data_IF_185120139241
#
_entry.id   IF_185120139241
#
_cell.length_a   1.000
_cell.length_b   1.000
_cell.length_c   1.000
_cell.angle_alpha   90.00
_cell.angle_beta   90.00
_cell.angle_gamma   90.00
#
_symmetry.space_group_name_H-M   'P 1'
#
loop_
_entity.id
_entity.type
_entity.pdbx_description
1 polymer ?
#
# COMPACT_ATOMS: atom_id res chain seq x y z
N UNK A 1 -13.11 -24.15 -1.96
CA UNK A 1 -13.53 -22.86 -0.84
C UNK A 1 -14.14 -21.80 -2.44
N UNK A 2 -15.47 -21.73 -2.08
CA UNK A 2 -16.21 -21.47 -3.64
C UNK A 2 -16.80 -20.05 -2.80
N UNK A 3 -16.54 -19.98 -2.03
CA UNK A 3 -16.92 -18.42 -1.08
C UNK A 3 -16.22 -17.42 -1.52
N UNK A 4 -15.96 -16.22 -1.98
CA UNK A 4 -15.39 -14.79 -1.73
C UNK A 4 -14.60 -14.21 -0.89
N UNK A 5 -13.65 -13.96 -0.45
CA UNK A 5 -13.10 -13.68 0.39
C UNK A 5 -13.87 -12.41 1.31
N UNK A 6 -13.71 -11.96 2.69
CA UNK A 6 -14.22 -11.11 3.43
C UNK A 6 -13.48 -9.99 3.13
N UNK A 7 -12.27 -9.85 3.17
CA UNK A 7 -10.93 -9.26 3.12
C UNK A 7 -10.00 -9.28 1.76
N UNK A 8 -9.43 -8.20 1.21
CA UNK A 8 -8.55 -8.45 0.33
C UNK A 8 -7.70 -7.44 0.53
N UNK A 9 -6.51 -7.89 1.25
CA UNK A 9 -5.69 -6.67 1.40
C UNK A 9 -4.12 -6.86 1.11
N UNK A 10 -3.65 -5.74 0.02
CA UNK A 10 -2.45 -5.66 -0.50
C UNK A 10 -1.49 -4.72 -0.80
N UNK A 11 -0.21 -4.16 -0.66
CA UNK A 11 0.66 -3.09 -0.29
C UNK A 11 0.31 -2.48 -2.22
N UNK A 12 0.52 -1.19 -1.71
CA UNK A 12 0.66 -0.66 -3.12
C UNK A 12 1.51 0.55 -3.01
N UNK A 13 1.93 0.62 -4.34
CA UNK A 13 2.97 1.53 -5.04
C UNK A 13 2.21 2.17 -6.05
N UNK A 14 2.66 2.42 -7.72
CA UNK A 14 1.88 2.73 -8.46
C UNK A 14 0.48 1.80 -8.62
N UNK A 15 0.16 1.30 -7.64
CA UNK A 15 -1.24 0.34 -7.69
C UNK A 15 -1.52 -0.99 -8.99
N UNK A 16 -0.45 -1.40 -9.87
CA UNK A 16 -0.79 -2.31 -10.56
C UNK A 16 -1.23 -3.77 -9.74
N UNK A 17 -0.39 -3.75 -8.76
CA UNK A 17 -0.26 -5.37 -8.24
C UNK A 17 -1.33 -5.16 -7.77
N UNK A 18 -1.84 -4.19 -6.81
CA UNK A 18 -3.08 -3.90 -6.03
C UNK A 18 -4.15 -4.29 -6.59
N UNK A 19 -4.28 -3.37 -7.69
CA UNK A 19 -5.08 -3.42 -8.89
C UNK A 19 -5.84 -4.86 -9.59
N UNK A 20 -5.05 -5.35 -9.79
CA UNK A 20 -4.71 -6.52 -10.70
C UNK A 20 -4.90 -7.84 -9.16
N UNK A 21 -4.59 -8.01 -7.93
CA UNK A 21 -5.29 -8.47 -6.88
C UNK A 21 -6.61 -8.59 -6.47
N UNK A 22 -7.55 -6.49 -6.92
CA UNK A 22 -8.77 -7.19 -6.22
C UNK A 22 -9.65 -6.61 -8.05
N UNK A 23 -9.02 -6.96 -8.93
CA UNK A 23 -9.97 -7.31 -10.16
C UNK A 23 -10.95 -8.19 -9.93
N UNK A 24 -10.70 -9.58 -9.68
CA UNK A 24 -11.75 -9.88 -9.67
C UNK A 24 -13.55 -10.01 -8.94
N UNK A 25 -12.67 -9.67 -8.07
CA UNK A 25 -13.72 -8.91 -7.09
C UNK A 25 -14.75 -7.40 -6.88
N UNK A 26 -14.13 -7.06 -8.30
CA UNK A 26 -14.29 -5.54 -7.98
C UNK A 26 -16.01 -5.40 -8.74
N UNK A 27 -16.47 -6.67 -9.64
CA UNK A 27 -17.75 -6.53 -10.16
C UNK A 27 -18.60 -6.63 -8.97
N UNK A 28 -18.54 -7.66 -8.00
CA UNK A 28 -19.39 -8.02 -7.32
C UNK A 28 -19.18 -7.23 -6.13
N UNK A 29 -18.06 -6.70 -5.66
CA UNK A 29 -18.17 -5.30 -4.40
C UNK A 29 -18.98 -4.05 -5.42
N UNK A 30 -18.82 -3.97 -6.41
CA UNK A 30 -20.01 -2.63 -6.85
C UNK A 30 -21.55 -3.03 -6.73
N UNK A 31 -21.93 -4.45 -7.35
CA UNK A 31 -22.95 -5.35 -6.72
C UNK A 31 -23.77 -4.63 -5.54
N UNK A 32 -23.08 -4.56 -4.39
CA UNK A 32 -22.96 -4.94 -2.88
C UNK A 32 -22.50 -5.94 -2.29
N UNK A 33 -21.60 -6.71 -2.84
CA UNK A 33 -20.84 -7.55 -1.60
C UNK A 33 -20.22 -7.05 -1.16
N UNK A 34 -20.32 -7.85 0.52
CA UNK A 34 -19.14 -6.79 1.71
C UNK A 34 -18.23 -7.64 1.34
N UNK A 35 -16.98 -8.15 0.52
CA UNK A 35 -15.68 -8.00 0.21
C UNK A 35 -15.24 -6.60 0.32
N UNK A 36 -14.09 -6.50 1.16
CA UNK A 36 -13.82 -5.77 1.80
C UNK A 36 -12.03 -5.37 1.20
N UNK A 37 -11.72 -4.22 0.22
CA UNK A 37 -10.33 -3.92 -0.13
C UNK A 37 -9.62 -3.18 0.85
N UNK A 38 -8.53 -3.44 0.98
CA UNK A 38 -7.19 -2.75 1.85
C UNK A 38 -6.21 -2.25 1.31
N UNK A 39 -5.80 -1.41 0.56
CA UNK A 39 -4.85 -0.95 0.31
C UNK A 39 -3.55 -0.43 1.32
N UNK A 40 -2.37 -1.08 1.58
CA UNK A 40 -1.70 -0.87 2.07
C UNK A 40 -0.04 -0.29 2.14
N UNK A 41 -0.35 1.17 2.51
CA UNK A 41 1.06 2.26 2.11
C UNK A 41 1.98 2.04 2.93
N UNK A 42 3.52 2.50 2.49
CA UNK A 42 4.39 3.16 3.06
C UNK A 42 4.26 4.46 3.41
N UNK A 43 4.81 4.32 5.05
CA UNK A 43 4.22 5.70 5.69
C UNK A 43 4.84 7.18 4.94
N UNK A 44 6.09 6.76 4.29
CA UNK A 44 6.85 8.11 3.96
C UNK A 44 6.10 8.43 2.10
N UNK A 45 5.16 7.65 1.86
CA UNK A 45 4.48 8.04 0.28
C UNK A 45 2.91 7.48 0.75
N UNK A 46 2.31 8.31 1.31
CA UNK A 46 0.47 7.88 1.78
C UNK A 46 0.29 8.59 0.88
N UNK A 47 -0.11 8.40 -0.69
CA UNK A 47 -1.06 8.64 -1.68
C UNK A 47 -2.24 8.60 -1.95
N UNK A 48 -2.74 7.36 -0.81
CA UNK A 48 -3.99 7.64 -0.87
C UNK A 48 -4.79 8.49 0.43
N UNK A 49 -3.89 7.85 1.23
CA UNK A 49 -3.92 8.36 2.61
C UNK A 49 -4.15 10.36 3.02
N UNK A 50 -2.93 10.30 2.24
CA UNK A 50 -2.86 11.83 2.25
C UNK A 50 -2.71 12.68 1.08
N UNK A 51 -2.81 11.91 -0.21
CA UNK A 51 -2.80 12.95 -1.18
C UNK A 51 -3.89 13.16 -2.04
N UNK A 52 -4.13 14.50 -3.53
CA UNK A 52 -5.37 14.69 -3.32
C UNK A 52 -5.50 13.79 -5.02
N UNK A 53 -6.80 13.73 -5.28
CA UNK A 53 -7.27 13.61 -6.45
C UNK A 53 -7.63 14.55 -7.41
N UNK A 54 -6.69 14.48 -8.31
CA UNK A 54 -6.51 15.58 -9.31
C UNK A 54 -5.78 14.74 -11.07
N UNK A 55 -5.55 15.77 -12.06
CA UNK A 55 -4.90 15.42 -12.94
C UNK A 55 -3.66 15.43 -13.26
N UNK A 56 -2.53 14.36 -13.01
CA UNK A 56 -1.08 14.39 -12.73
C UNK A 56 -0.72 13.41 -14.08
N UNK A 57 0.49 13.72 -14.08
CA UNK A 57 1.22 12.86 -14.56
C UNK A 57 2.24 11.45 -14.12
N UNK A 58 2.61 10.49 -14.43
CA UNK A 58 2.82 9.73 -13.80
C UNK A 58 4.35 9.53 -13.48
N UNK A 59 5.01 10.36 -14.79
CA UNK A 59 6.30 10.35 -14.43
C UNK A 59 7.02 11.94 -14.23
N UNK A 60 7.50 12.11 -13.06
CA UNK A 60 8.52 13.02 -12.57
C UNK A 60 8.70 14.20 -13.62
N UNK A 61 9.34 13.51 -14.83
CA UNK A 61 9.48 15.01 -15.76
C UNK A 61 7.94 15.81 -16.14
N UNK A 62 6.91 15.21 -16.40
CA UNK A 62 5.66 15.29 -16.69
C UNK A 62 5.65 15.38 -18.23
N UNK A 63 6.18 14.50 -18.98
CA UNK A 63 6.18 14.11 -20.25
C UNK A 63 4.85 12.85 -20.49
N UNK A 64 4.81 12.11 -19.80
CA UNK A 64 3.53 11.31 -19.76
C UNK A 64 2.38 12.05 -19.93
N UNK A 65 0.87 11.50 -20.41
CA UNK A 65 -0.03 12.13 -20.85
C UNK A 65 -1.06 12.29 -19.21
N UNK A 66 -1.81 13.53 -18.75
CA UNK A 66 -2.09 13.18 -17.29
C UNK A 66 -3.13 12.73 -17.24
N UNK A 67 -3.69 12.13 -16.12
CA UNK A 67 -4.92 11.24 -15.93
C UNK A 67 -5.07 11.54 -14.19
N UNK A 68 -6.37 11.52 -14.13
CA UNK A 68 -6.56 11.58 -12.69
C UNK A 68 -6.78 10.69 -11.99
N UNK A 69 -5.97 11.12 -10.99
CA UNK A 69 -4.71 10.01 -9.79
C UNK A 69 -5.82 10.75 -8.33
N UNK A 70 -5.07 9.56 -7.47
CA UNK A 70 -4.61 10.02 -6.57
C UNK A 70 -2.77 10.31 -6.27
N UNK A 71 -2.74 11.39 -5.52
CA UNK A 71 -1.19 11.97 -5.74
C UNK A 71 -0.78 12.62 -4.45
N UNK A 72 0.58 12.86 -4.34
CA UNK A 72 1.56 13.44 -3.57
C UNK A 72 2.22 14.57 -4.13
N UNK A 73 2.17 14.89 -5.89
CA UNK A 73 2.52 15.09 -6.73
C UNK A 73 3.46 14.94 -7.06
N UNK A 74 4.15 14.85 -8.69
CA UNK A 74 4.98 14.40 -8.87
C UNK A 74 6.63 15.00 -8.57
N UNK A 75 6.06 16.23 -7.78
CA UNK A 75 7.94 17.22 -7.65
C UNK A 75 7.78 16.40 -5.78
N UNK A 76 6.85 16.04 -5.21
CA UNK A 76 7.03 14.70 -4.11
C UNK A 76 8.53 13.80 -4.01
N UNK A 77 9.35 14.23 -3.55
CA UNK A 77 10.73 13.14 -3.05
C UNK A 77 10.28 12.83 -1.87
N UNK A 78 9.86 11.20 -1.90
CA UNK A 78 10.06 10.55 -0.70
C UNK A 78 11.19 10.04 -0.29
N UNK A 79 11.19 10.09 0.99
CA UNK A 79 12.37 9.94 1.59
C UNK A 79 12.96 8.68 1.63
N UNK A 80 14.11 8.00 1.52
CA UNK A 80 14.90 6.95 1.45
C UNK A 80 14.58 5.41 2.52
N UNK A 81 13.61 5.07 1.78
CA UNK A 81 12.94 3.80 2.25
C UNK A 81 13.28 2.54 2.11
N UNK A 82 13.54 1.25 2.88
CA UNK A 82 13.84 0.05 2.12
C UNK A 82 12.94 -0.75 0.45
N UNK A 83 11.46 -0.42 0.95
CA UNK A 83 10.71 -0.42 0.41
C UNK A 83 10.29 0.46 -1.33
N UNK A 84 11.64 0.24 -1.96
CA UNK A 84 11.24 0.84 -3.47
C UNK A 84 10.40 0.80 -4.17
N UNK A 85 9.67 -0.25 -4.74
CA UNK A 85 8.76 -0.57 -5.19
C UNK A 85 7.05 -0.04 -4.76
N UNK A 86 7.64 0.86 -3.09
CA UNK A 86 6.12 1.76 -2.88
C UNK A 86 6.30 3.26 -3.23
N UNK A 87 7.65 3.59 -3.39
CA UNK A 87 7.91 5.03 -3.46
C UNK A 87 7.58 5.70 -4.67
N UNK A 88 6.54 5.40 -5.01
CA UNK A 88 5.47 6.29 -6.22
C UNK A 88 4.66 7.69 -5.26
N UNK A 89 4.57 8.65 -6.23
CA UNK A 89 3.89 9.94 -5.94
C UNK A 89 2.37 9.84 -6.26
N UNK A 90 1.92 8.85 -7.04
CA UNK A 90 0.37 8.75 -7.84
C UNK A 90 -0.02 7.13 -7.97
N UNK A 91 -0.99 6.77 -7.49
CA UNK A 91 -1.86 5.80 -8.14
C UNK A 91 -2.37 5.56 -8.80
N UNK A 92 -2.07 4.13 -9.90
CA UNK A 92 -3.15 4.00 -11.04
C UNK A 92 -4.31 4.32 -11.11
N UNK A 93 -5.21 5.02 -12.29
CA UNK A 93 -6.62 5.76 -12.18
C UNK A 93 -7.67 4.71 -11.69
N UNK A 94 -7.65 3.61 -12.21
CA UNK A 94 -8.59 2.89 -11.58
C UNK A 94 -8.43 2.35 -10.18
N UNK A 95 -7.12 2.50 -9.26
CA UNK A 95 -7.55 2.21 -8.11
C UNK A 95 -7.94 3.34 -7.64
N UNK A 96 -7.20 4.19 -8.26
CA UNK A 96 -7.91 5.98 -7.51
C UNK A 96 -9.29 5.92 -7.48
N UNK A 97 -10.16 5.65 -8.72
CA UNK A 97 -11.47 6.11 -8.74
C UNK A 97 -12.42 4.91 -7.90
N UNK A 98 -11.82 3.85 -7.60
CA UNK A 98 -12.12 2.68 -6.65
C UNK A 98 -12.25 3.54 -5.13
N UNK A 99 -11.16 3.99 -5.12
CA UNK A 99 -10.85 4.49 -3.51
C UNK A 99 -11.28 5.55 -3.20
N UNK A 100 -12.03 6.79 -4.59
CA UNK A 100 -12.85 7.83 -4.39
C UNK A 100 -14.14 7.37 -4.14
N UNK A 101 -14.87 6.23 -4.78
CA UNK A 101 -16.04 6.05 -4.69
C UNK A 101 -15.79 4.83 -3.27
N UNK A 102 -15.06 4.86 -2.66
CA UNK A 102 -14.94 4.17 -0.94
C UNK A 102 -15.74 2.65 -1.74
N UNK A 103 -14.95 2.18 -2.38
CA UNK A 103 -14.42 0.73 -2.81
C UNK A 103 -13.37 0.33 -1.94
N UNK A 104 -12.40 0.86 -1.71
CA UNK A 104 -11.01 0.49 -1.30
C UNK A 104 -11.21 1.45 0.27
N UNK A 105 -10.87 1.25 0.90
CA UNK A 105 -9.82 1.42 1.82
C UNK A 105 -7.95 1.60 1.92
N UNK A 106 -7.84 2.31 3.00
CA UNK A 106 -6.34 2.52 2.81
C UNK A 106 -5.59 3.01 3.97
N UNK A 107 -4.65 2.02 4.31
CA UNK A 107 -4.27 2.34 5.66
C UNK A 107 -2.47 2.43 5.16
N UNK A 108 -1.55 3.07 6.09
CA UNK A 108 -0.40 3.41 6.39
C UNK A 108 0.85 2.98 7.33
N UNK A 109 1.59 2.00 7.03
CA UNK A 109 2.06 1.77 7.83
C UNK A 109 4.00 2.00 7.85
N UNK A 110 4.55 1.96 9.39
CA UNK A 110 5.94 2.35 8.59
C UNK A 110 6.93 0.95 8.97
N UNK A 111 8.12 1.32 8.36
CA UNK A 111 8.69 0.47 7.60
C UNK A 111 9.47 -0.51 8.75
N UNK A 112 9.62 -0.10 10.10
CA UNK A 112 9.93 -1.53 11.09
C UNK A 112 8.70 -2.01 11.73
N UNK A 113 7.73 -1.61 11.64
CA UNK A 113 6.76 -2.53 12.33
C UNK A 113 6.20 -3.42 11.24
N UNK A 114 6.72 -3.25 9.89
CA UNK A 114 6.22 -3.81 8.69
C UNK A 114 7.34 -5.19 8.48
N UNK A 115 8.53 -4.51 8.48
CA UNK A 115 9.76 -5.34 8.67
C UNK A 115 9.50 -6.94 10.09
N UNK A 116 9.26 -6.58 11.05
CA UNK A 116 9.33 -7.28 12.35
C UNK A 116 8.07 -7.88 12.01
N UNK A 117 7.14 -7.72 11.48
CA UNK A 117 5.57 -8.36 11.24
C UNK A 117 6.30 -9.37 9.68
N UNK A 118 6.78 -9.14 8.97
CA UNK A 118 7.71 -9.82 7.92
C UNK A 118 8.34 -10.96 8.42
N UNK A 119 9.16 -10.52 9.51
CA UNK A 119 9.96 -11.69 10.12
C UNK A 119 9.44 -12.11 11.03
N UNK A 120 8.16 -12.16 11.68
CA UNK A 120 7.68 -12.79 12.16
C UNK A 120 7.33 -14.41 11.47
N UNK A 121 6.16 -13.38 10.53
CA UNK A 121 5.85 -14.57 9.35
C UNK A 121 6.84 -15.61 8.87
N UNK A 122 8.03 -14.61 8.55
CA UNK A 122 9.00 -15.95 7.90
C UNK A 122 9.21 -16.33 9.14
N UNK A 123 9.62 -16.89 10.72
CA UNK A 123 9.97 -17.41 11.23
C UNK A 123 8.76 -18.33 11.37
N UNK A 124 7.44 -18.58 11.79
CA UNK A 124 6.14 -19.35 11.16
C UNK A 124 6.43 -20.01 10.17
N UNK A 125 5.98 -19.44 9.19
CA UNK A 125 5.55 -20.14 7.89
C UNK A 125 7.00 -20.46 6.67
N UNK A 126 8.00 -19.98 7.48
CA UNK A 126 9.22 -20.52 6.52
C UNK A 126 9.51 -19.86 4.88
N UNK A 127 8.96 -18.84 5.29
CA UNK A 127 8.65 -18.19 3.56
C UNK A 127 9.45 -16.47 3.73
N UNK A 128 9.99 -16.64 3.30
CA UNK A 128 10.91 -15.59 3.15
C UNK A 128 10.50 -14.59 2.31
N UNK A 129 10.00 -13.52 2.83
CA UNK A 129 8.91 -12.06 1.95
C UNK A 129 9.53 -11.00 1.36
N UNK A 130 9.14 -10.52 0.21
CA UNK A 130 10.18 -8.94 0.25
C UNK A 130 9.48 -7.84 1.04
N UNK A 131 10.01 -6.98 0.59
CA UNK A 131 9.56 -5.78 1.60
C UNK A 131 8.48 -5.39 1.52
N UNK A 132 7.90 -5.50 -0.05
CA UNK A 132 6.35 -4.99 -0.30
C UNK A 132 5.22 -6.35 0.61
N UNK A 133 5.72 -7.19 0.14
CA UNK A 133 4.85 -8.38 1.26
C UNK A 133 5.19 -8.09 2.93
N UNK A 134 6.20 -7.57 3.60
CA UNK A 134 5.95 -7.18 4.55
C UNK A 134 4.98 -6.58 5.41
N UNK A 135 4.80 -5.08 4.51
CA UNK A 135 3.92 -4.13 4.66
C UNK A 135 2.45 -5.00 4.54
N UNK A 136 2.30 -6.03 3.66
CA UNK A 136 0.90 -6.62 3.13
C UNK A 136 0.56 -7.42 4.81
N UNK A 137 1.67 -8.24 4.97
CA UNK A 137 1.21 -8.89 6.05
C UNK A 137 1.02 -8.21 8.01
N UNK A 138 2.04 -7.10 7.66
CA UNK A 138 1.31 -6.44 8.66
C UNK A 138 0.09 -6.16 8.96
N UNK A 139 -0.77 -5.53 7.77
CA UNK A 139 -2.01 -5.54 7.87
C UNK A 139 -2.96 -6.84 8.11
N UNK A 140 -2.56 -7.97 7.49
CA UNK A 140 -3.11 -8.80 7.82
C UNK A 140 -3.01 -9.48 9.09
N UNK A 141 -1.88 -9.47 9.88
CA UNK A 141 -1.89 -9.47 10.72
C UNK A 141 -2.85 -8.51 12.06
N UNK A 142 -2.85 -7.16 11.72
CA UNK A 142 -3.87 -6.69 12.26
C UNK A 142 -4.99 -6.82 12.47
N UNK A 143 -5.70 -7.24 11.09
CA UNK A 143 -7.07 -7.50 10.75
C UNK A 143 -6.89 -9.21 11.70
N UNK A 144 -6.32 -10.12 11.46
CA UNK A 144 -6.62 -11.60 12.28
C UNK A 144 -6.99 -10.90 13.53
N UNK A 145 -6.42 -10.06 14.19
CA UNK A 145 -6.01 -9.87 15.69
C UNK A 145 -7.17 -9.17 15.60
N UNK A 146 -8.18 -8.02 14.47
CA UNK A 146 -9.51 -7.52 15.02
C UNK A 146 -10.45 -8.33 14.56
N UNK A 147 -9.89 -10.01 13.47
CA UNK A 147 -11.21 -10.75 14.04
C UNK A 147 -11.18 -11.76 15.03
N UNK A 148 -10.63 -11.80 15.87
CA UNK A 148 -9.93 -12.67 16.78
C UNK A 148 -10.43 -12.12 18.25
N UNK A 149 -11.05 -10.50 18.35
CA UNK A 149 -10.89 -9.45 19.43
C UNK A 149 -12.77 -9.59 19.42
N UNK A 150 -13.16 -9.93 17.74
CA UNK A 150 -15.09 -9.48 17.50
C UNK A 150 -15.20 -10.85 17.53
N UNK A 151 -15.08 -11.74 17.37
CA UNK A 151 -14.87 -13.70 17.20
C UNK A 151 -15.96 -14.05 15.70
N UNK A 152 -15.02 -12.95 14.80
CA UNK A 152 -15.67 -13.23 13.13
C UNK A 152 -14.86 -14.10 12.51
N UNK A 153 -15.32 -15.15 11.49
CA UNK A 153 -14.78 -15.98 11.01
C UNK A 153 -14.52 -15.51 9.49
N UNK A 154 -14.17 -14.22 9.59
CA UNK A 154 -13.88 -13.34 8.16
C UNK A 154 -12.37 -14.06 7.48
N UNK A 155 -12.90 -14.62 5.76
CA UNK A 155 -11.69 -15.01 5.48
C UNK A 155 -10.72 -13.57 4.91
N UNK A 156 -9.27 -13.67 4.67
CA UNK A 156 -8.16 -13.11 4.59
C UNK A 156 -7.74 -13.13 3.19
N UNK A 157 -7.95 -13.08 2.37
CA UNK A 157 -7.04 -13.09 0.91
C UNK A 157 -6.15 -12.34 0.71
N UNK A 158 -4.42 -12.31 0.98
CA UNK A 158 -3.50 -11.23 0.32
C UNK A 158 -2.29 -12.35 -0.09
N UNK A 159 -1.74 -11.08 -1.10
CA UNK A 159 -0.43 -11.94 -1.76
C UNK A 159 0.56 -12.09 -0.83
N UNK A 160 1.24 -12.81 -0.96
CA UNK A 160 2.92 -13.44 -0.40
C UNK A 160 3.64 -13.11 -2.13
N UNK A 161 4.74 -11.94 -1.86
CA UNK A 161 6.07 -11.80 -2.89
C UNK A 161 6.83 -12.69 -2.05
N UNK A 162 8.06 -13.75 -2.36
CA UNK A 162 9.22 -13.78 -1.87
C UNK A 162 10.07 -13.04 -1.86
N UNK A 163 10.96 -13.11 -1.11
CA UNK A 163 12.37 -11.93 -1.48
C UNK A 163 12.92 -12.67 -2.71
N UNK A 164 13.21 -11.96 -3.96
CA UNK A 164 14.41 -12.46 -4.64
C UNK A 164 15.47 -13.01 -3.68
N UNK A 165 16.26 -14.12 -3.93
CA UNK A 165 17.19 -14.90 -3.16
C UNK A 165 18.53 -14.60 -2.80
N UNK A 166 18.64 -12.94 -3.71
CA UNK A 166 20.20 -13.03 -3.33
C UNK A 166 20.23 -11.18 -2.31
N UNK A 167 19.10 -10.89 -2.06
CA UNK A 167 18.84 -9.39 -1.19
C UNK A 167 18.51 -9.68 0.55
N UNK A 168 19.30 -10.11 0.93
CA UNK A 168 18.94 -10.20 2.86
C UNK A 168 19.02 -9.12 3.21
N UNK A 169 19.32 -7.69 2.22
CA UNK A 169 19.35 -5.91 3.58
C UNK A 169 17.97 -5.81 4.13
N UNK A 170 17.56 -6.21 3.74
CA UNK A 170 15.70 -5.73 4.19
C UNK A 170 16.04 -6.32 5.91
N UNK A 171 15.89 -7.73 5.83
CA UNK A 171 16.46 -8.63 7.33
C UNK A 171 17.40 -8.26 8.09
N UNK A 172 18.56 -8.10 7.65
CA UNK A 172 20.05 -7.66 8.14
C UNK A 172 20.20 -6.23 8.61
N UNK A 173 19.33 -5.08 7.71
CA UNK A 173 18.75 -3.72 8.44
C UNK A 173 17.84 -4.04 9.30
N UNK A 174 16.93 -4.54 9.46
CA UNK A 174 15.91 -4.84 10.90
C UNK A 174 16.96 -5.45 11.98
N UNK A 175 18.00 -6.57 11.89
CA UNK A 175 18.48 -7.71 12.99
C UNK A 175 19.26 -6.68 13.60
N UNK A 176 20.31 -5.67 12.72
CA UNK A 176 21.41 -5.02 13.19
C UNK A 176 20.64 -3.62 13.94
N UNK A 177 19.19 -3.52 13.35
CA UNK A 177 19.04 -2.03 14.15
C UNK A 177 19.41 -1.03 13.45
N UNK A 178 19.54 -1.08 12.45
CA UNK A 178 19.51 0.16 11.13
C UNK A 178 18.46 0.66 10.93
N UNK A 179 17.46 0.16 10.75
CA UNK A 179 16.40 0.56 10.43
C UNK A 179 15.68 1.67 11.15
N UNK A 180 15.19 3.00 10.28
CA UNK A 180 14.62 3.56 10.56
C UNK A 180 13.27 4.57 10.25
N UNK A 181 12.09 4.37 10.93
CA UNK A 181 11.06 5.03 10.15
C UNK A 181 10.81 6.71 9.86
N UNK A 182 10.76 6.60 8.74
CA UNK A 182 10.30 8.08 8.00
C UNK A 182 8.85 8.04 7.93
N UNK A 183 8.59 9.60 7.64
CA UNK A 183 7.52 10.21 7.48
C UNK A 183 7.30 11.19 6.33
N UNK A 184 6.24 11.19 6.06
CA UNK A 184 6.13 11.76 5.00
C UNK A 184 5.68 13.29 5.15
N UNK A 185 6.70 14.65 5.32
CA UNK A 185 6.98 15.87 5.75
C UNK A 185 5.95 16.82 5.30
N UNK A 186 5.37 17.02 6.92
CA UNK A 186 3.94 18.43 6.34
C UNK A 186 4.23 19.28 4.96
N UNK A 187 5.66 19.92 5.13
CA UNK A 187 6.68 21.06 4.35
C UNK A 187 6.48 20.65 2.74
N UNK A 188 7.31 19.07 2.53
CA UNK A 188 7.25 18.96 1.06
C UNK A 188 6.17 18.29 0.79
N UNK A 189 4.81 18.00 1.61
CA UNK A 189 3.42 17.38 1.49
C UNK A 189 3.30 18.81 0.71
N UNK A 190 2.79 19.97 1.62
CA UNK A 190 2.26 21.36 1.32
C UNK A 190 2.79 21.70 0.16
N UNK A 191 4.46 21.57 -0.06
CA UNK A 191 5.16 22.42 -0.70
C UNK A 191 5.15 21.53 -2.60
N UNK A 192 4.47 20.19 -2.78
CA UNK A 192 4.17 19.57 -3.82
C UNK A 192 2.94 19.60 -4.29
N UNK A 193 1.90 19.58 -3.05
CA UNK A 193 0.64 19.65 -3.45
C UNK A 193 0.05 21.06 -3.30
N UNK A 194 0.57 22.05 -3.25
CA UNK A 194 0.70 23.52 -3.58
C UNK A 194 0.13 24.15 -5.06
N UNK A 195 0.63 23.45 -5.94
CA UNK A 195 0.15 23.51 -7.20
C UNK A 195 -0.96 23.47 -7.80
N UNK A 196 -1.75 22.52 -6.84
CA UNK A 196 -3.24 22.29 -7.15
C UNK A 196 -3.93 23.33 -6.61
N UNK A 197 -3.99 23.93 -5.61
CA UNK A 197 -4.43 24.84 -4.75
C UNK A 197 -5.35 25.91 -6.52
N UNK A 198 -6.55 25.25 -5.61
CA UNK A 198 -7.19 26.14 -6.55
C UNK A 198 -7.86 25.34 -7.88
N UNK A 199 -7.55 24.14 -7.91
CA UNK A 199 -8.41 23.04 -9.04
C UNK A 199 -8.96 21.87 -8.13
N UNK A 200 -8.94 21.61 -7.04
CA UNK A 200 -9.85 20.81 -6.38
C UNK A 200 -10.66 21.70 -5.82
#
# INVERSE_FOLDING_TARGET
VNEAPDYVIGSIGAGSHFGGLIAPFVPARIQGRDTRFVAVEEASTPSLTRGVYTEESADAAGLMPQVPMYTLGREYAPPGVLAGAMRYHGVAPIVSALYREKHISAVAHGQIESYSAGLMFTRAEGIVLSPLAMYTVKEVIEQALRCKETGSDDTILFTVTPAVSTDSTPYDSLLDGLLHDEKAEEASLKKSLGRFIGRI
#
